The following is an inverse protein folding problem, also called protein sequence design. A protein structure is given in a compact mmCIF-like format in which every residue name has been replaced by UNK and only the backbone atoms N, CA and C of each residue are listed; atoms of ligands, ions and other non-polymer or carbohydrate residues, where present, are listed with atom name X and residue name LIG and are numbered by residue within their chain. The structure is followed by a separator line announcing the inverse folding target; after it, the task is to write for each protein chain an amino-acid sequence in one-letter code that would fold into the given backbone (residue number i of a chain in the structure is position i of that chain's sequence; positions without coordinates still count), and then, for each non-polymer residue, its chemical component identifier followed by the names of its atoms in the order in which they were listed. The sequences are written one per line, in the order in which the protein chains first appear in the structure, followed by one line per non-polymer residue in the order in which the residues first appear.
data_IF_734925798294
#
_entry.id   IF_734925798294
#
_cell.length_a   1.000
_cell.length_b   1.000
_cell.length_c   1.000
_cell.angle_alpha   90.00
_cell.angle_beta   90.00
_cell.angle_gamma   90.00
#
_symmetry.space_group_name_H-M   'P 1'
#
loop_
_entity.id
_entity.type
_entity.pdbx_description
1 polymer ?
#
# COMPACT_ATOMS: atom_id res chain seq x y z
N UNK A 1 39.44 4.67 16.00
CA UNK A 1 38.74 3.20 15.91
C UNK A 1 37.69 3.06 16.92
N UNK A 2 36.09 3.76 16.70
CA UNK A 2 35.16 3.67 16.09
C UNK A 2 33.84 2.92 16.52
N UNK A 3 33.43 3.45 17.31
CA UNK A 3 32.46 2.66 18.19
C UNK A 3 30.85 3.93 17.43
N UNK A 4 30.80 3.26 16.27
CA UNK A 4 29.82 3.24 15.76
C UNK A 4 28.64 5.01 15.35
N UNK A 5 29.70 6.01 14.93
CA UNK A 5 29.45 6.99 14.40
C UNK A 5 28.32 7.02 13.22
N UNK A 6 26.66 7.79 13.51
CA UNK A 6 25.94 7.39 12.90
C UNK A 6 26.14 8.58 11.39
N UNK A 7 26.34 8.27 9.97
CA UNK A 7 26.26 9.42 9.15
C UNK A 7 25.08 10.48 8.59
N UNK A 8 25.29 11.34 8.57
CA UNK A 8 24.06 12.36 8.21
C UNK A 8 23.12 11.68 7.26
N UNK A 9 23.58 11.24 6.41
CA UNK A 9 22.62 10.35 5.46
C UNK A 9 22.19 9.14 5.98
N UNK A 10 22.42 8.60 6.77
CA UNK A 10 22.31 7.41 7.08
C UNK A 10 20.78 7.98 8.29
N UNK A 11 21.16 8.67 8.82
CA UNK A 11 20.28 9.43 9.89
C UNK A 11 18.76 10.04 9.30
N UNK A 12 18.92 10.49 7.86
CA UNK A 12 18.27 11.15 7.56
C UNK A 12 17.20 10.07 6.34
N UNK A 13 18.08 8.90 5.52
CA UNK A 13 17.38 7.87 5.65
C UNK A 13 16.34 7.04 6.23
N UNK A 14 16.70 7.09 7.77
CA UNK A 14 16.15 6.33 8.79
C UNK A 14 14.96 7.32 9.22
N UNK A 15 14.99 8.79 9.52
CA UNK A 15 14.01 9.56 9.25
C UNK A 15 12.99 9.31 8.22
N UNK A 16 13.37 8.93 7.41
CA UNK A 16 12.68 9.43 5.90
C UNK A 16 11.68 8.30 6.02
N UNK A 17 12.22 6.93 6.50
CA UNK A 17 11.47 5.27 6.67
C UNK A 17 10.55 5.23 7.87
N UNK A 18 11.44 5.67 9.18
CA UNK A 18 11.37 5.55 10.39
C UNK A 18 10.04 6.47 10.61
N UNK A 19 9.50 7.36 9.74
CA UNK A 19 9.38 8.94 10.72
C UNK A 19 10.22 9.78 11.64
N UNK A 20 9.75 10.98 12.41
CA UNK A 20 10.64 11.36 13.20
C UNK A 20 10.77 11.41 14.34
N UNK A 21 9.65 9.68 15.03
CA UNK A 21 9.92 9.31 16.34
C UNK A 21 10.82 7.95 16.65
N UNK A 22 12.49 8.44 17.34
CA UNK A 22 13.54 7.62 17.36
C UNK A 22 12.76 6.24 18.05
N UNK A 23 11.99 6.59 18.96
CA UNK A 23 11.53 5.16 19.69
C UNK A 23 10.94 3.98 18.83
N UNK A 24 10.77 4.83 17.28
CA UNK A 24 10.13 3.98 16.28
C UNK A 24 11.58 3.11 15.17
N UNK A 25 12.11 3.59 15.70
CA UNK A 25 13.52 2.93 14.80
C UNK A 25 14.22 1.71 15.41
N UNK A 26 14.75 0.85 14.90
CA UNK A 26 15.25 -0.04 14.82
C UNK A 26 16.21 0.05 16.08
N UNK A 27 16.47 -0.65 17.21
CA UNK A 27 17.08 -0.52 18.70
C UNK A 27 18.51 -0.83 18.30
N UNK A 28 18.99 -0.99 17.54
CA UNK A 28 20.59 -0.74 17.19
C UNK A 28 20.85 0.00 16.28
N UNK A 29 20.19 1.17 16.29
CA UNK A 29 20.46 2.56 15.14
C UNK A 29 19.77 3.54 16.55
N UNK A 30 18.89 2.73 17.53
CA UNK A 30 18.30 4.24 18.40
C UNK A 30 19.70 5.15 19.12
N UNK A 31 20.59 4.69 19.63
CA UNK A 31 21.86 5.34 20.23
C UNK A 31 22.58 6.04 19.91
N UNK A 32 23.11 5.63 18.54
CA UNK A 32 23.59 6.58 17.42
C UNK A 32 23.05 7.69 16.90
N UNK A 33 21.37 7.09 16.61
CA UNK A 33 20.57 8.78 16.22
C UNK A 33 20.34 9.37 17.23
N UNK A 34 20.21 9.13 18.51
CA UNK A 34 20.19 10.00 19.76
C UNK A 34 21.09 10.64 19.60
N UNK A 35 22.48 10.51 19.65
CA UNK A 35 23.33 11.26 19.91
C UNK A 35 23.52 12.08 18.62
N UNK A 36 23.40 11.67 17.35
CA UNK A 36 22.97 12.77 16.34
C UNK A 36 21.98 13.66 16.06
N UNK A 37 21.08 13.51 16.64
CA UNK A 37 19.75 14.11 16.94
C UNK A 37 20.13 15.72 18.04
N UNK A 38 21.37 15.01 19.10
CA UNK A 38 21.68 16.43 19.97
C UNK A 38 22.41 17.80 18.85
N UNK A 39 22.22 17.27 17.67
CA UNK A 39 22.82 18.57 17.05
C UNK A 39 21.79 19.07 16.26
N UNK A 40 21.97 20.55 16.34
CA UNK A 40 21.09 21.51 15.77
C UNK A 40 20.56 21.03 14.19
N UNK A 41 21.50 20.54 13.26
CA UNK A 41 20.71 20.14 11.99
C UNK A 41 19.61 18.45 11.96
N UNK A 42 20.74 17.87 12.67
CA UNK A 42 19.68 17.01 13.21
C UNK A 42 17.64 16.66 13.79
N UNK A 43 18.19 17.59 14.97
CA UNK A 43 17.12 18.36 15.29
C UNK A 43 15.68 18.95 14.69
N UNK A 44 16.49 19.78 13.53
CA UNK A 44 15.71 20.73 12.44
C UNK A 44 15.26 19.13 11.69
N UNK A 45 15.74 18.70 10.90
CA UNK A 45 15.42 17.01 10.30
C UNK A 45 14.28 16.77 10.78
N UNK A 46 14.24 16.14 12.02
CA UNK A 46 13.29 15.58 12.97
C UNK A 46 12.09 16.16 13.10
N UNK A 47 12.40 17.40 13.04
CA UNK A 47 11.09 17.80 13.60
C UNK A 47 10.32 18.39 12.42
N UNK A 48 10.96 18.59 10.92
CA UNK A 48 10.22 18.53 9.67
C UNK A 48 8.96 17.42 9.51
N UNK A 49 9.68 15.94 9.85
CA UNK A 49 9.24 14.93 9.58
C UNK A 49 8.47 14.79 10.70
N UNK A 50 8.27 15.22 11.86
CA UNK A 50 7.67 15.31 13.15
C UNK A 50 6.06 15.66 13.06
N UNK A 51 6.32 16.84 12.05
CA UNK A 51 4.86 17.74 11.18
C UNK A 51 4.52 16.79 10.61
N UNK A 52 4.76 16.38 9.42
CA UNK A 52 4.02 15.37 8.56
C UNK A 52 3.81 14.31 9.13
N UNK A 53 4.30 13.36 10.43
CA UNK A 53 3.56 12.47 11.43
C UNK A 53 2.51 12.73 11.85
N UNK A 54 2.39 14.45 12.38
CA UNK A 54 1.74 14.86 13.14
C UNK A 54 0.39 15.02 12.30
N UNK A 55 0.38 15.98 10.98
CA UNK A 55 -0.59 15.51 10.44
C UNK A 55 -1.58 14.43 9.96
N UNK A 56 -0.03 13.39 9.50
CA UNK A 56 -1.15 11.92 9.32
C UNK A 56 -1.80 11.16 10.88
N UNK A 57 -1.17 11.57 12.25
CA UNK A 57 -1.71 10.89 13.20
C UNK A 57 -3.12 11.61 13.16
N UNK A 58 -3.42 12.87 12.96
CA UNK A 58 -4.41 13.93 13.01
C UNK A 58 -5.73 13.01 12.18
N UNK A 59 -5.13 11.42 12.07
CA UNK A 59 -6.48 10.99 10.77
C UNK A 59 -7.96 11.56 11.71
N UNK A 60 -8.31 12.68 11.50
CA UNK A 60 -10.30 12.91 11.64
C UNK A 60 -10.82 11.53 11.69
N UNK A 61 -11.13 11.46 13.04
CA UNK A 61 -11.84 9.92 12.87
C UNK A 61 -13.12 10.01 12.23
N UNK A 62 -13.32 9.38 11.26
CA UNK A 62 -14.44 10.15 9.92
C UNK A 62 -15.84 9.18 10.43
N UNK A 63 -16.69 10.23 10.94
CA UNK A 63 -17.57 9.72 11.98
C UNK A 63 -18.88 8.57 11.16
N UNK A 64 -18.79 7.97 12.09
CA UNK A 64 -19.65 7.01 10.72
C UNK A 64 -20.78 6.85 10.39
N UNK A 65 -21.58 7.69 10.48
CA UNK A 65 -22.73 8.12 9.28
C UNK A 65 -21.93 8.74 8.11
N UNK A 66 -20.67 9.36 7.87
CA UNK A 66 -20.15 9.48 6.48
C UNK A 66 -19.56 8.82 6.06
N UNK A 67 -19.02 8.05 6.46
CA UNK A 67 -18.35 6.22 6.19
C UNK A 67 -19.27 5.77 5.51
N UNK A 68 -20.72 5.20 5.98
CA UNK A 68 -21.69 4.94 5.99
C UNK A 68 -22.32 5.57 4.47
N UNK A 69 -22.10 6.46 4.21
CA UNK A 69 -23.07 7.60 3.27
C UNK A 69 -22.26 7.17 2.23
N UNK A 70 -20.69 7.42 2.08
CA UNK A 70 -19.82 7.28 1.18
C UNK A 70 -19.51 5.74 0.65
N UNK A 71 -19.88 4.58 1.80
CA UNK A 71 -19.91 3.65 1.45
C UNK A 71 -21.08 2.75 0.60
N UNK A 72 -22.18 2.90 0.72
CA UNK A 72 -23.24 3.28 0.13
C UNK A 72 -23.52 3.50 -1.10
N UNK A 73 -22.93 4.89 -1.10
CA UNK A 73 -22.75 5.86 -2.60
C UNK A 73 -21.78 4.75 -3.65
N UNK A 74 -20.86 4.94 -3.03
CA UNK A 74 -19.93 4.02 -3.65
C UNK A 74 -20.65 2.23 -4.25
N UNK A 75 -21.22 1.83 -3.63
CA UNK A 75 -22.63 0.57 -3.77
C UNK A 75 -23.02 0.34 -5.04
N UNK A 76 -24.08 1.94 -4.84
CA UNK A 76 -24.89 2.49 -5.76
C UNK A 76 -24.49 2.68 -6.76
N UNK A 77 -22.95 3.68 -6.90
CA UNK A 77 -22.37 3.50 -8.22
C UNK A 77 -22.36 2.67 -8.91
N UNK A 78 -21.52 1.40 -8.16
CA UNK A 78 -20.97 -0.06 -8.43
C UNK A 78 -22.24 -0.50 -9.17
N UNK A 79 -23.50 -0.76 -8.50
CA UNK A 79 -24.69 -1.01 -8.98
C UNK A 79 -25.52 -0.81 -10.08
N UNK A 80 -25.41 0.80 -9.92
CA UNK A 80 -25.78 1.89 -11.22
C UNK A 80 -24.55 1.36 -12.37
N UNK A 81 -23.36 0.92 -12.55
CA UNK A 81 -23.08 0.79 -13.59
C UNK A 81 -22.82 -0.62 -14.23
N UNK A 82 -23.84 -1.49 -13.51
CA UNK A 82 -23.67 -2.84 -14.40
C UNK A 82 -24.96 -3.01 -14.86
N UNK A 83 -26.11 -2.18 -14.63
CA UNK A 83 -27.49 -1.98 -15.32
C UNK A 83 -27.04 -1.56 -16.67
N UNK A 84 -25.72 -0.72 -16.54
CA UNK A 84 -25.33 0.35 -18.16
C UNK A 84 -24.46 -0.44 -19.10
N UNK A 85 -24.08 -2.16 -17.99
CA UNK A 85 -23.30 -2.96 -19.23
C UNK A 85 -24.11 -4.07 -19.98
N UNK A 86 -25.25 -4.11 -19.49
CA UNK A 86 -26.36 -4.73 -19.85
C UNK A 86 -27.23 -4.26 -20.71
N UNK A 87 -27.55 -3.07 -20.55
CA UNK A 87 -27.75 -2.76 -22.01
C UNK A 87 -26.96 -2.34 -23.07
N UNK A 88 -26.29 -3.18 -23.70
CA UNK A 88 -25.72 -3.56 -24.80
C UNK A 88 -26.82 -2.64 -26.13
N UNK A 89 -26.48 -2.05 -26.52
CA UNK A 89 -26.77 -1.13 -28.18
C UNK A 89 -27.52 -2.23 -28.88
N UNK A 90 -28.39 -2.45 -29.60
CA UNK A 90 -28.42 -3.56 -30.26
C UNK A 90 -28.05 -4.26 -31.11
N UNK A 91 -27.22 -2.66 -31.57
CA UNK A 91 -26.12 -2.51 -32.85
C UNK A 91 -25.35 -3.17 -32.65
N UNK A 92 -24.77 -4.36 -31.54
CA UNK A 92 -23.36 -4.97 -31.20
C UNK A 92 -23.83 -6.19 -31.42
N UNK A 93 -24.73 -6.95 -31.71
CA UNK A 93 -25.06 -8.04 -31.59
C UNK A 93 -24.16 -9.46 -32.90
N UNK A 94 -23.95 -8.66 -33.50
CA UNK A 94 -23.28 -9.20 -34.82
C UNK A 94 -22.00 -9.00 -34.92
N UNK A 95 -21.40 -8.66 -33.83
CA UNK A 95 -19.79 -8.08 -33.53
C UNK A 95 -19.37 -8.60 -32.29
N UNK A 96 -20.27 -10.14 -31.67
CA UNK A 96 -19.83 -11.26 -30.82
C UNK A 96 -18.48 -12.05 -31.17
N UNK A 97 -18.09 -12.05 -32.33
CA UNK A 97 -17.22 -13.20 -32.63
C UNK A 97 -16.13 -11.93 -32.38
N UNK A 98 -15.38 -11.14 -32.46
CA UNK A 98 -14.15 -10.26 -32.26
C UNK A 98 -13.88 -9.72 -30.76
N UNK A 99 -14.88 -10.36 -30.23
CA UNK A 99 -14.87 -9.71 -28.73
C UNK A 99 -13.77 -10.20 -28.03
N UNK A 100 -13.32 -11.79 -28.10
CA UNK A 100 -12.67 -12.45 -27.40
C UNK A 100 -11.36 -12.35 -28.02
N UNK A 101 -10.80 -11.98 -29.15
CA UNK A 101 -9.70 -11.84 -29.83
C UNK A 101 -9.00 -10.25 -28.43
N UNK A 102 -9.80 -8.65 -28.83
CA UNK A 102 -9.59 -7.62 -28.35
C UNK A 102 -9.14 -7.68 -26.94
N UNK A 103 -9.92 -8.80 -25.94
CA UNK A 103 -9.69 -8.77 -24.54
C UNK A 103 -8.25 -9.23 -24.54
N UNK A 104 -7.92 -10.54 -24.96
CA UNK A 104 -6.41 -11.02 -25.06
C UNK A 104 -5.14 -10.05 -25.37
N UNK A 105 -5.42 -8.85 -26.51
CA UNK A 105 -4.64 -8.28 -26.61
C UNK A 105 -4.39 -7.46 -25.34
N UNK A 106 -5.56 -6.71 -25.13
CA UNK A 106 -5.23 -5.64 -23.62
C UNK A 106 -4.85 -6.28 -21.87
N UNK A 107 -5.16 -7.47 -21.79
CA UNK A 107 -4.38 -8.23 -20.85
C UNK A 107 -2.87 -8.68 -20.85
N UNK A 108 -2.82 -9.00 -22.43
CA UNK A 108 -0.93 -9.20 -22.22
C UNK A 108 -0.31 -7.61 -22.49
N UNK A 109 -0.74 -6.70 -22.93
CA UNK A 109 -0.53 -5.34 -22.74
C UNK A 109 -0.52 -4.59 -21.48
N UNK A 110 -1.31 -4.97 -20.27
CA UNK A 110 -0.97 -5.10 -19.02
C UNK A 110 -0.14 -5.65 -18.49
N UNK A 111 -0.20 -7.09 -18.29
CA UNK A 111 0.89 -8.12 -17.90
C UNK A 111 2.27 -8.01 -18.53
N UNK A 112 2.51 -7.30 -19.57
CA UNK A 112 3.86 -6.73 -20.34
C UNK A 112 4.38 -5.22 -19.57
N UNK A 113 3.38 -4.50 -19.26
CA UNK A 113 3.33 -3.09 -18.10
C UNK A 113 3.87 -3.34 -16.67
N UNK A 114 3.09 -4.18 -16.14
CA UNK A 114 3.26 -4.69 -14.78
C UNK A 114 4.50 -5.18 -14.76
N UNK A 115 4.93 -6.40 -15.77
CA UNK A 115 6.38 -6.84 -15.64
C UNK A 115 7.91 -6.13 -15.72
N UNK A 116 7.37 -5.12 -16.31
CA UNK A 116 8.61 -3.88 -16.55
C UNK A 116 8.63 -3.50 -15.50
N UNK A 117 7.76 -2.79 -14.59
CA UNK A 117 7.40 -1.93 -13.12
C UNK A 117 8.22 -2.78 -11.89
N UNK A 118 7.75 -4.03 -12.03
CA UNK A 118 8.17 -4.29 -10.63
C UNK A 118 9.13 -5.39 -10.77
N UNK A 119 10.19 -4.94 -9.95
CA UNK A 119 11.76 -5.41 -10.07
C UNK A 119 11.26 -7.00 -9.15
N UNK A 120 11.77 -8.19 -10.02
CA UNK A 120 11.33 -9.17 -9.28
C UNK A 120 12.54 -9.43 -7.59
N UNK A 121 12.23 -9.27 -7.18
CA UNK A 121 12.56 -9.95 -5.60
C UNK A 121 11.84 -10.98 -5.63
N UNK A 122 12.98 -12.20 -5.92
CA UNK A 122 12.53 -13.46 -5.80
C UNK A 122 12.34 -13.90 -4.00
N UNK A 123 11.03 -13.87 -3.85
CA UNK A 123 10.83 -14.85 -2.86
C UNK A 123 11.07 -16.09 -3.08
N UNK A 124 11.56 -17.09 -2.55
CA UNK A 124 11.46 -18.52 -2.37
C UNK A 124 10.47 -19.11 -2.88
N UNK A 125 10.09 -19.93 -3.70
CA UNK A 125 8.57 -20.85 -3.61
C UNK A 125 7.95 -21.65 -2.65
N UNK A 126 8.60 -21.74 -1.89
CA UNK A 126 7.90 -22.11 -0.29
C UNK A 126 7.27 -20.91 -0.08
N UNK A 127 7.10 -19.62 -0.05
CA UNK A 127 6.48 -19.24 0.92
C UNK A 127 4.99 -18.28 0.32
N UNK A 128 4.72 -18.73 -1.16
CA UNK A 128 3.84 -18.48 -2.26
C UNK A 128 2.72 -19.62 -1.22
N UNK A 129 3.27 -20.76 -0.90
CA UNK A 129 2.21 -22.08 -1.32
C UNK A 129 1.91 -21.87 0.31
N UNK A 130 2.81 -21.58 1.73
CA UNK A 130 2.25 -20.72 3.11
C UNK A 130 1.42 -19.90 2.98
N UNK A 131 1.45 -18.82 2.43
CA UNK A 131 0.55 -17.64 2.24
C UNK A 131 -0.46 -18.09 2.10
N UNK A 132 -0.89 -18.93 1.12
CA UNK A 132 -2.40 -19.57 0.98
C UNK A 132 -2.97 -20.31 1.36
N UNK A 133 -1.90 -21.37 2.83
CA UNK A 133 -2.25 -22.01 3.35
C UNK A 133 -3.13 -21.64 4.91
N UNK A 134 -2.23 -20.48 4.79
CA UNK A 134 -3.08 -19.70 5.92
C UNK A 134 -4.24 -18.91 5.87
N UNK A 135 -4.29 -18.30 4.72
CA UNK A 135 -5.25 -17.76 3.96
C UNK A 135 -6.87 -18.66 4.06
N UNK A 136 -6.72 -19.91 4.15
CA UNK A 136 -7.25 -21.12 4.12
C UNK A 136 -8.14 -21.17 5.72
N UNK A 137 -6.81 -21.06 6.34
CA UNK A 137 -7.68 -21.78 8.06
C UNK A 137 -7.88 -20.08 8.66
N UNK A 138 -7.73 -19.31 8.43
CA UNK A 138 -8.83 -17.84 8.52
C UNK A 138 -9.98 -17.53 8.13
N UNK A 139 -10.56 -18.55 6.98
CA UNK A 139 -11.86 -18.40 6.31
C UNK A 139 -12.74 -19.62 7.07
N UNK A 140 -11.83 -20.58 7.28
CA UNK A 140 -12.81 -21.87 8.25
C UNK A 140 -12.90 -21.45 9.43
N UNK A 141 -12.16 -20.89 10.08
CA UNK A 141 -12.33 -19.85 11.24
C UNK A 141 -13.71 -19.37 11.66
N UNK A 142 -14.04 -18.22 10.71
CA UNK A 142 -15.31 -17.29 10.84
C UNK A 142 -16.51 -17.48 10.86
N UNK A 143 -16.80 -19.12 9.91
CA UNK A 143 -18.42 -19.69 9.74
C UNK A 143 -18.53 -20.24 10.25
N UNK A 144 -17.95 -20.62 12.21
CA UNK A 144 -18.72 -21.53 13.26
C UNK A 144 -18.60 -20.91 14.38
N UNK A 145 -19.27 -19.46 14.32
CA UNK A 145 -20.40 -19.13 15.60
C UNK A 145 -21.65 -18.72 15.55
#
# INVERSE_FOLDING_TARGET
MTAYDMTPKEFQRLAETWGGAIDRWPTSKQEAAMRLAATPKAAALLAEVRILDALLEDTHKVAPKRLRGASYAALKRIMGQEDRRMHRAPLFDNLGWFIPAASIASAAILGVCLALVVPVWQPAPQSILSLIVDSGSLAAGVVQR
#
